data_IF_824509957709
#
_entry.id   IF_824509957709
#
_cell.length_a   1.000
_cell.length_b   1.000
_cell.length_c   1.000
_cell.angle_alpha   90.00
_cell.angle_beta   90.00
_cell.angle_gamma   90.00
#
_symmetry.space_group_name_H-M   'P 1'
#
loop_
_entity.id
_entity.type
_entity.pdbx_description
1 polymer ?
#
# COMPACT_ATOMS: atom_id res chain seq x y z
N UNK A 1 13.15 6.93 12.09
CA UNK A 1 12.63 6.01 13.10
C UNK A 1 12.28 4.99 12.93
N UNK A 2 13.18 3.69 12.65
CA UNK A 2 12.27 2.30 12.13
C UNK A 2 11.01 1.42 13.14
N UNK A 3 10.25 0.83 12.69
CA UNK A 3 9.36 0.53 14.13
C UNK A 3 9.15 -0.79 13.35
N UNK A 4 9.17 -2.46 14.16
CA UNK A 4 9.25 -3.11 13.64
C UNK A 4 7.29 -3.60 14.49
N UNK A 5 6.67 -3.99 13.42
CA UNK A 5 5.18 -4.37 13.68
C UNK A 5 5.01 -5.68 14.42
N UNK A 6 3.78 -5.87 15.67
CA UNK A 6 3.76 -7.29 16.12
C UNK A 6 2.59 -7.96 15.08
N UNK A 7 2.19 -9.16 15.72
CA UNK A 7 1.06 -9.80 14.80
C UNK A 7 -0.28 -9.63 14.79
N UNK A 8 -0.28 -8.48 15.58
CA UNK A 8 -1.94 -7.47 15.19
C UNK A 8 -1.74 -6.45 14.79
N UNK A 9 -0.56 -5.35 14.14
CA UNK A 9 -0.14 -4.30 13.39
C UNK A 9 -0.87 -3.59 14.16
N UNK A 10 -0.59 -3.66 15.41
CA UNK A 10 -0.83 -2.29 16.67
C UNK A 10 -0.96 -0.88 16.26
N UNK A 11 0.47 -0.77 16.30
CA UNK A 11 1.27 0.23 15.34
C UNK A 11 1.33 0.83 14.14
N UNK A 12 0.76 0.01 13.46
CA UNK A 12 0.01 0.66 12.29
C UNK A 12 -1.35 1.23 12.41
N UNK A 13 -2.02 0.44 12.95
CA UNK A 13 -3.47 0.92 13.29
C UNK A 13 -3.24 2.55 14.18
N UNK A 14 -2.37 2.52 15.14
CA UNK A 14 -2.30 3.54 16.03
C UNK A 14 -1.83 4.91 14.61
N UNK A 15 -1.23 4.80 13.89
CA UNK A 15 -0.40 5.36 12.73
C UNK A 15 -1.66 5.78 11.95
N UNK A 16 -2.28 4.80 11.42
CA UNK A 16 -3.79 5.19 10.90
C UNK A 16 -4.81 5.73 11.64
N UNK A 17 -5.40 5.82 12.61
CA UNK A 17 -5.86 6.72 13.34
C UNK A 17 -5.44 7.88 13.56
N UNK A 18 -3.69 8.47 14.18
CA UNK A 18 -3.02 9.73 14.23
C UNK A 18 -3.31 10.65 12.98
N UNK A 19 -3.18 10.12 12.31
CA UNK A 19 -2.97 11.04 10.66
C UNK A 19 -4.13 10.42 9.99
N UNK A 20 -4.61 12.00 9.30
CA UNK A 20 -6.06 12.00 8.41
C UNK A 20 -5.08 11.64 6.70
N UNK A 21 -5.31 10.71 6.07
CA UNK A 21 -5.23 9.90 4.65
C UNK A 21 -6.72 10.59 4.06
N UNK A 22 -6.35 10.92 2.67
CA UNK A 22 -7.07 11.36 1.59
C UNK A 22 -7.20 9.52 0.91
N UNK A 23 -6.81 8.88 0.69
CA UNK A 23 -7.25 7.49 0.03
C UNK A 23 -5.36 6.43 0.37
N UNK A 24 -5.97 5.55 0.74
CA UNK A 24 -5.19 3.75 0.83
C UNK A 24 -4.42 3.91 -1.05
N UNK A 25 -3.34 3.48 -0.96
CA UNK A 25 -2.85 2.91 -2.11
C UNK A 25 -2.29 1.84 -1.71
N UNK A 26 -1.96 -0.14 -1.57
CA UNK A 26 -1.20 -0.65 -1.48
C UNK A 26 -0.49 -1.27 -3.05
N UNK A 27 0.40 -1.43 -3.31
CA UNK A 27 1.40 -1.99 -3.87
C UNK A 27 1.97 -2.93 -3.64
N UNK A 28 1.80 -4.01 -4.19
CA UNK A 28 2.15 -5.30 -4.81
C UNK A 28 2.62 -5.93 -5.58
N UNK A 29 3.48 -7.20 -5.49
CA UNK A 29 3.60 -7.85 -6.25
C UNK A 29 2.53 -9.25 -6.13
N UNK A 30 2.62 -9.97 -7.33
CA UNK A 30 1.91 -11.14 -6.53
C UNK A 30 2.41 -12.32 -6.28
N UNK A 31 3.18 -12.12 -5.72
CA UNK A 31 3.65 -13.37 -4.29
C UNK A 31 3.29 -12.43 -3.08
N UNK A 32 3.30 -11.11 -3.01
CA UNK A 32 2.48 -10.41 -1.92
C UNK A 32 1.63 -10.14 -1.51
N UNK A 33 0.70 -9.96 -2.71
CA UNK A 33 -1.06 -10.30 -2.77
C UNK A 33 -0.98 -12.12 -2.58
N UNK A 34 -0.78 -12.67 -2.73
CA UNK A 34 -1.15 -14.12 -2.54
C UNK A 34 -0.77 -14.46 -1.15
N UNK A 35 0.37 -14.07 -0.52
CA UNK A 35 0.72 -14.23 0.89
C UNK A 35 0.67 -13.53 2.20
N UNK A 36 1.09 -11.72 1.43
CA UNK A 36 0.86 -10.58 2.92
C UNK A 36 -0.26 -10.12 3.04
N UNK A 37 -1.12 -9.77 1.87
CA UNK A 37 -1.88 -8.98 1.42
C UNK A 37 -3.44 -9.53 2.02
N UNK A 38 -3.51 -10.50 2.54
CA UNK A 38 -4.77 -10.71 3.46
C UNK A 38 -4.40 -11.10 4.56
N UNK A 39 -2.91 -11.05 4.94
CA UNK A 39 -2.55 -10.81 6.51
C UNK A 39 -2.57 -8.95 7.43
N UNK A 40 -2.32 -8.64 6.38
CA UNK A 40 -1.71 -7.02 6.23
C UNK A 40 -3.87 -6.73 6.25
N UNK A 41 -4.35 -6.90 5.42
CA UNK A 41 -6.13 -6.61 5.38
C UNK A 41 -6.92 -7.01 6.41
N UNK A 42 -6.55 -8.51 6.81
CA UNK A 42 -7.17 -8.98 8.15
C UNK A 42 -7.06 -8.19 9.35
N UNK A 43 -5.77 -7.61 9.36
CA UNK A 43 -5.18 -6.90 10.95
C UNK A 43 -5.04 -5.33 10.19
N UNK A 44 -5.72 -5.00 9.58
CA UNK A 44 -5.73 -3.13 9.33
C UNK A 44 -7.25 -2.65 9.99
N UNK A 45 -6.64 -2.09 10.99
CA UNK A 45 -8.00 -1.16 11.28
C UNK A 45 -8.68 0.25 11.04
N UNK A 46 -8.86 0.50 9.82
CA UNK A 46 -9.34 1.26 9.08
C UNK A 46 -10.87 1.64 8.41
N UNK A 47 -11.69 2.35 8.43
CA UNK A 47 -12.88 2.43 7.65
C UNK A 47 -12.51 3.00 5.80
N UNK A 48 -11.29 3.72 5.90
CA UNK A 48 -11.03 4.06 4.90
C UNK A 48 -10.77 3.10 3.33
N UNK A 49 -11.11 3.58 2.42
CA UNK A 49 -11.18 3.01 1.04
C UNK A 49 -10.13 2.77 0.72
N UNK A 50 -9.26 1.23 0.28
CA UNK A 50 -8.15 1.49 -0.21
C UNK A 50 -7.60 0.70 -1.77
N UNK A 51 -6.84 0.88 -2.37
CA UNK A 51 -6.90 0.22 -3.67
C UNK A 51 -5.86 -0.51 -3.96
N UNK A 52 -5.77 -1.51 -4.25
CA UNK A 52 -4.41 -2.28 -4.76
C UNK A 52 -4.22 -2.00 -6.05
N UNK A 53 -2.55 -1.63 -6.03
CA UNK A 53 -1.93 -1.48 -7.30
C UNK A 53 -0.60 -2.87 -7.39
N UNK A 54 -0.94 -4.18 -8.56
CA UNK A 54 -0.87 -4.94 -8.55
C UNK A 54 0.17 -5.15 -9.81
N UNK A 55 1.84 -5.62 -9.66
CA UNK A 55 2.17 -5.66 -10.18
C UNK A 55 3.08 -7.13 -10.45
N UNK A 56 3.61 -7.42 -12.03
CA UNK A 56 3.76 -8.83 -12.26
C UNK A 56 5.16 -8.63 -11.09
N UNK A 57 5.91 -9.87 -10.53
CA UNK A 57 6.86 -10.13 -9.42
C UNK A 57 8.31 -10.50 -10.35
N UNK A 58 9.11 -9.79 -9.98
CA UNK A 58 10.17 -9.95 -10.51
C UNK A 58 11.48 -8.75 -10.80
N UNK A 59 12.77 -8.88 -10.72
CA UNK A 59 13.77 -7.59 -10.80
C UNK A 59 13.74 -6.71 -12.01
N UNK A 60 13.27 -7.58 -12.83
CA UNK A 60 13.21 -6.95 -14.66
C UNK A 60 11.91 -5.98 -14.34
N UNK A 61 11.01 -6.16 -13.26
CA UNK A 61 9.68 -4.93 -13.00
C UNK A 61 10.36 -3.89 -12.80
N UNK A 62 11.62 -4.08 -11.88
CA UNK A 62 12.19 -2.58 -11.42
C UNK A 62 12.70 -1.65 -12.32
N UNK A 63 12.06 -1.30 -13.16
CA UNK A 63 12.63 -0.52 -14.19
C UNK A 63 11.61 0.89 -14.27
N UNK A 64 11.82 2.09 -15.62
CA UNK A 64 10.97 3.20 -15.00
C UNK A 64 10.08 3.17 -16.18
N UNK A 65 9.88 1.95 -16.73
CA UNK A 65 8.61 1.88 -17.31
C UNK A 65 7.28 1.52 -16.44
N UNK A 66 7.84 0.82 -15.71
CA UNK A 66 6.78 0.58 -14.62
C UNK A 66 6.22 1.17 -13.71
N UNK A 67 7.55 1.92 -12.98
CA UNK A 67 6.78 3.36 -12.32
C UNK A 67 6.47 4.16 -13.10
N UNK A 68 6.49 4.43 -14.55
CA UNK A 68 5.79 5.66 -15.31
C UNK A 68 4.30 4.90 -14.95
N UNK A 69 3.99 4.23 -15.40
CA UNK A 69 2.46 3.23 -15.31
C UNK A 69 2.18 3.40 -14.21
N UNK A 70 2.94 3.20 -12.91
CA UNK A 70 2.28 3.12 -11.93
C UNK A 70 1.72 4.97 -11.34
N UNK A 71 2.43 5.77 -11.77
CA UNK A 71 2.62 6.73 -11.86
C UNK A 71 1.20 7.38 -12.61
N UNK A 72 1.07 6.98 -13.71
CA UNK A 72 -0.33 7.15 -14.49
C UNK A 72 -1.52 6.73 -13.69
N UNK A 73 -1.34 5.56 -13.58
CA UNK A 73 -2.50 5.14 -12.79
C UNK A 73 -2.80 6.02 -10.90
N UNK A 74 -1.97 6.47 -10.34
CA UNK A 74 -2.09 7.49 -9.48
C UNK A 74 -2.39 8.56 -9.69
N UNK A 75 -2.39 8.97 -10.76
CA UNK A 75 -2.65 9.96 -11.33
C UNK A 75 -4.12 10.04 -11.78
N UNK A 76 -4.67 8.95 -12.46
CA UNK A 76 -6.12 8.69 -13.08
C UNK A 76 -6.57 8.42 -11.74
N UNK A 77 -6.45 8.09 -9.86
CA UNK A 77 -6.88 7.56 -9.28
C UNK A 77 -7.30 9.02 -8.60
N UNK A 78 -6.49 10.42 -8.86
CA UNK A 78 -6.25 10.90 -7.87
C UNK A 78 -5.74 11.11 -6.81
N UNK A 79 -4.46 10.17 -6.60
CA UNK A 79 -3.52 10.71 -5.15
C UNK A 79 -3.07 12.42 -5.39
N UNK A 80 -3.23 12.30 -4.08
CA UNK A 80 -3.14 13.63 -3.72
C UNK A 80 -1.80 13.53 -2.43
N UNK A 81 -1.37 14.53 -1.90
CA UNK A 81 -0.26 15.15 -0.99
C UNK A 81 -0.48 13.75 0.19
N UNK A 82 -1.85 13.87 0.62
CA UNK A 82 -2.30 12.99 1.43
C UNK A 82 -2.43 11.48 1.43
N UNK A 83 -2.19 11.07 0.70
CA UNK A 83 -2.82 9.74 0.30
C UNK A 83 -1.56 9.22 0.54
N UNK A 84 -1.72 7.93 1.27
CA UNK A 84 -1.11 6.93 1.82
C UNK A 84 -0.83 5.59 1.04
N UNK A 85 0.64 5.68 0.41
CA UNK A 85 0.99 4.07 -0.43
C UNK A 85 1.58 3.00 0.90
N UNK A 86 1.25 2.06 0.61
CA UNK A 86 1.75 1.14 1.49
C UNK A 86 2.69 -0.04 0.64
N UNK A 87 4.16 -0.53 0.28
CA UNK A 87 4.51 -1.27 -0.29
C UNK A 87 5.76 -2.23 0.32
#
# INVERSE_FOLDING_TARGET
MITILNDNFSKLNEFLHEKTFSKIFILVDENTHEYCLPILLGNMETDLGFEILEIEAGEEMKNIQTANQLWEILTEMQADRKALVIN
#
